data_IF_965207065046
#
_entry.id   IF_965207065046
#
_cell.length_a   1.000
_cell.length_b   1.000
_cell.length_c   1.000
_cell.angle_alpha   90.00
_cell.angle_beta   90.00
_cell.angle_gamma   90.00
#
_symmetry.space_group_name_H-M   'P 1'
#
loop_
_entity.id
_entity.type
_entity.pdbx_description
1 polymer ?
#
# COMPACT_ATOMS: atom_id res chain seq x y z
N UNK A 1 42.62 -14.56 5.32
CA UNK A 1 41.15 -13.59 5.43
C UNK A 1 40.95 -12.86 4.45
N UNK A 2 40.18 -13.56 3.56
CA UNK A 2 39.59 -13.54 2.25
C UNK A 2 38.80 -12.55 2.61
N UNK A 3 38.03 -11.58 1.79
CA UNK A 3 36.98 -10.84 1.73
C UNK A 3 35.92 -11.70 1.78
N UNK A 4 34.80 -11.66 2.92
CA UNK A 4 33.60 -12.75 2.42
C UNK A 4 32.60 -11.50 1.67
N UNK A 5 33.13 -11.50 0.54
CA UNK A 5 32.53 -10.90 -0.64
C UNK A 5 30.78 -11.29 -0.89
N UNK A 6 29.89 -10.72 -0.52
CA UNK A 6 28.11 -11.24 -0.51
C UNK A 6 28.29 -11.93 -1.70
N UNK A 7 28.19 -13.88 -1.52
CA UNK A 7 27.81 -14.76 -2.41
C UNK A 7 26.61 -14.77 -2.84
N UNK A 8 25.92 -14.55 -3.83
CA UNK A 8 24.51 -13.99 -3.95
C UNK A 8 24.47 -15.14 -5.28
N UNK A 9 22.86 -16.39 -5.29
CA UNK A 9 22.44 -16.91 -6.64
C UNK A 9 21.95 -15.63 -7.32
N UNK A 10 22.65 -15.57 -8.97
CA UNK A 10 22.01 -14.77 -9.85
C UNK A 10 20.84 -15.28 -10.35
N UNK A 11 20.36 -16.64 -10.26
CA UNK A 11 19.07 -17.06 -10.45
C UNK A 11 17.83 -16.37 -9.52
N UNK A 12 18.36 -16.55 -8.06
CA UNK A 12 16.76 -16.68 -7.21
C UNK A 12 17.24 -15.87 -6.22
N UNK A 13 18.37 -15.02 -6.00
CA UNK A 13 19.09 -14.54 -5.20
C UNK A 13 19.37 -14.56 -3.61
N UNK A 14 19.33 -16.04 -3.62
CA UNK A 14 19.38 -16.59 -2.33
C UNK A 14 21.09 -15.99 -1.71
N UNK A 15 21.35 -16.19 -0.42
CA UNK A 15 22.67 -15.74 0.22
C UNK A 15 23.06 -17.35 -0.02
N UNK A 16 24.38 -17.48 -0.71
CA UNK A 16 25.48 -18.83 -0.95
C UNK A 16 26.81 -18.50 0.01
N UNK A 17 26.53 -17.54 0.85
CA UNK A 17 27.94 -17.59 1.83
C UNK A 17 27.82 -18.68 2.73
N UNK A 18 29.55 -19.22 2.58
CA UNK A 18 29.60 -20.41 3.62
C UNK A 18 28.98 -22.09 2.42
N UNK A 19 28.96 -21.73 1.19
CA UNK A 19 28.64 -22.80 0.63
C UNK A 19 29.60 -22.60 -0.56
N UNK A 20 30.31 -24.49 -0.76
CA UNK A 20 31.12 -24.45 -1.69
C UNK A 20 30.97 -23.83 -3.09
N UNK A 21 32.09 -23.22 -3.71
CA UNK A 21 31.76 -22.74 -4.83
C UNK A 21 31.07 -23.47 -5.88
N UNK A 22 31.10 -24.73 -5.83
CA UNK A 22 30.50 -25.55 -7.18
C UNK A 22 29.00 -25.95 -6.80
N UNK A 23 28.60 -26.22 -5.40
CA UNK A 23 27.75 -26.38 -4.75
C UNK A 23 26.56 -25.76 -5.74
N UNK A 24 25.44 -26.84 -5.91
CA UNK A 24 24.33 -26.41 -6.37
C UNK A 24 23.28 -25.37 -5.52
N UNK A 25 22.89 -24.11 -5.75
CA UNK A 25 22.17 -23.19 -5.01
C UNK A 25 20.72 -23.93 -4.50
N UNK A 26 20.41 -23.75 -3.20
CA UNK A 26 19.75 -24.98 -2.38
C UNK A 26 18.50 -24.58 -2.78
N UNK A 27 17.92 -23.37 -3.27
CA UNK A 27 16.44 -23.17 -3.63
C UNK A 27 16.40 -22.93 -4.99
N UNK A 28 16.94 -22.98 -5.70
CA UNK A 28 16.36 -23.15 -7.37
C UNK A 28 17.32 -24.23 -8.19
N UNK A 29 18.42 -25.00 -7.74
CA UNK A 29 19.05 -25.57 -7.98
C UNK A 29 19.71 -25.44 -9.03
N UNK A 30 19.93 -23.99 -9.33
CA UNK A 30 21.02 -23.21 -10.00
C UNK A 30 22.36 -23.22 -9.87
N UNK A 31 23.59 -23.73 -10.71
CA UNK A 31 24.73 -24.05 -10.23
C UNK A 31 25.29 -22.22 -10.86
N UNK A 32 26.02 -21.77 -9.53
CA UNK A 32 26.33 -20.54 -9.03
C UNK A 32 27.46 -20.37 -10.39
N UNK A 33 28.52 -21.21 -10.56
CA UNK A 33 29.82 -20.76 -11.73
C UNK A 33 28.87 -20.79 -12.84
N UNK A 34 28.02 -21.47 -13.36
CA UNK A 34 27.18 -20.82 -14.41
C UNK A 34 26.33 -20.31 -14.81
N UNK A 35 25.75 -19.67 -13.58
CA UNK A 35 25.02 -19.07 -13.67
C UNK A 35 25.02 -17.44 -14.21
N UNK A 36 24.63 -17.38 -15.71
CA UNK A 36 24.70 -15.70 -16.45
C UNK A 36 23.55 -15.21 -15.55
N UNK A 37 23.84 -13.94 -15.35
CA UNK A 37 23.04 -13.35 -14.49
C UNK A 37 21.91 -13.01 -15.80
N UNK A 38 20.45 -13.53 -14.96
CA UNK A 38 19.44 -13.56 -15.97
C UNK A 38 19.58 -11.90 -16.35
N UNK A 39 20.18 -11.34 -17.48
CA UNK A 39 19.42 -10.12 -17.88
C UNK A 39 18.59 -10.54 -18.80
N UNK A 40 17.23 -10.17 -18.92
CA UNK A 40 16.52 -10.57 -19.22
C UNK A 40 16.21 -11.89 -20.51
N UNK A 41 15.52 -12.66 -19.91
CA UNK A 41 14.71 -13.46 -20.47
C UNK A 41 13.43 -13.59 -20.83
N UNK A 42 12.77 -13.06 -21.28
CA UNK A 42 11.55 -13.22 -22.31
C UNK A 42 10.35 -13.55 -21.11
N UNK A 43 9.68 -12.47 -20.94
CA UNK A 43 7.94 -12.33 -19.89
C UNK A 43 7.40 -13.04 -20.56
N UNK A 44 7.56 -13.68 -22.10
CA UNK A 44 6.29 -14.48 -22.76
C UNK A 44 5.74 -15.89 -22.65
N UNK A 45 6.91 -16.52 -21.77
CA UNK A 45 6.53 -18.07 -21.78
C UNK A 45 5.56 -18.33 -19.96
N UNK A 46 5.83 -17.72 -19.19
CA UNK A 46 5.22 -18.37 -17.73
C UNK A 46 4.53 -17.31 -16.96
N UNK A 47 4.14 -16.25 -17.91
CA UNK A 47 2.59 -15.17 -17.29
C UNK A 47 3.66 -14.18 -16.51
N UNK A 48 2.99 -13.12 -16.31
CA UNK A 48 3.24 -12.20 -14.85
C UNK A 48 3.12 -13.12 -13.45
N UNK A 49 2.17 -14.15 -13.51
CA UNK A 49 2.53 -14.96 -12.03
C UNK A 49 3.38 -15.53 -11.72
N UNK A 50 4.10 -16.39 -12.87
CA UNK A 50 5.39 -17.19 -12.37
C UNK A 50 6.73 -16.73 -12.30
N UNK A 51 6.75 -15.29 -12.57
CA UNK A 51 7.95 -14.22 -11.79
C UNK A 51 7.58 -13.75 -10.32
N UNK A 52 6.52 -13.67 -10.33
CA UNK A 52 5.48 -13.28 -8.81
C UNK A 52 5.99 -14.23 -8.18
N UNK A 53 5.67 -15.86 -8.56
CA UNK A 53 6.08 -17.01 -7.57
C UNK A 53 6.93 -16.93 -7.19
N UNK A 54 8.15 -17.09 -8.29
CA UNK A 54 9.61 -17.35 -8.01
C UNK A 54 10.59 -16.10 -7.42
N UNK A 55 9.80 -15.13 -7.24
CA UNK A 55 10.71 -14.03 -6.09
C UNK A 55 9.93 -13.72 -5.30
N UNK A 56 8.87 -13.91 -4.63
CA UNK A 56 8.00 -14.02 -3.13
C UNK A 56 8.73 -15.01 -3.09
N UNK A 57 8.85 -16.15 -3.38
CA UNK A 57 8.99 -17.62 -2.35
C UNK A 57 10.60 -17.12 -1.97
N UNK A 58 11.54 -16.19 -2.21
CA UNK A 58 13.07 -16.35 -1.68
C UNK A 58 13.18 -14.81 -1.06
N UNK A 59 12.42 -13.79 -1.43
CA UNK A 59 12.36 -12.60 -0.88
C UNK A 59 11.44 -13.08 0.69
N UNK A 60 10.55 -13.84 0.23
CA UNK A 60 10.05 -14.21 2.01
C UNK A 60 10.77 -14.86 3.05
N UNK A 61 12.12 -14.83 2.80
CA UNK A 61 13.22 -15.81 4.02
C UNK A 61 13.90 -14.22 4.57
N UNK A 62 14.15 -13.22 3.91
CA UNK A 62 14.67 -12.37 4.24
C UNK A 62 14.16 -11.31 5.75
N UNK A 63 14.39 -11.40 6.72
CA UNK A 63 13.98 -11.28 8.13
C UNK A 63 13.74 -9.56 7.91
N UNK A 64 12.26 -9.33 8.04
CA UNK A 64 11.70 -7.65 8.37
C UNK A 64 12.74 -7.29 9.26
N UNK A 65 13.31 -6.51 9.26
CA UNK A 65 13.98 -5.57 10.14
C UNK A 65 13.14 -5.00 11.31
N UNK A 66 13.11 -5.51 12.68
CA UNK A 66 12.04 -5.05 13.75
C UNK A 66 12.09 -3.23 12.99
N UNK A 67 10.64 -3.15 12.90
CA UNK A 67 9.64 -2.06 12.36
C UNK A 67 8.60 -2.21 13.71
N UNK A 68 8.70 -3.14 14.12
CA UNK A 68 7.15 -3.46 15.21
C UNK A 68 6.87 -1.26 16.17
N UNK A 69 7.67 -1.16 16.54
CA UNK A 69 7.35 0.20 17.17
C UNK A 69 7.24 1.69 16.34
N UNK A 70 8.17 1.72 15.49
CA UNK A 70 7.89 2.28 14.28
C UNK A 70 6.17 2.53 13.55
N UNK A 71 5.95 1.16 12.80
CA UNK A 71 5.35 0.87 12.09
C UNK A 71 3.42 1.09 13.07
N UNK A 72 3.53 0.45 14.07
CA UNK A 72 2.64 0.51 15.00
C UNK A 72 1.99 1.44 15.32
N UNK A 73 3.11 2.63 15.72
CA UNK A 73 2.78 4.02 16.33
C UNK A 73 1.79 4.86 14.58
N UNK A 74 2.51 4.59 13.58
CA UNK A 74 1.85 5.07 12.29
C UNK A 74 1.27 4.60 11.94
N UNK A 75 0.81 3.24 12.00
CA UNK A 75 -0.47 2.85 11.88
C UNK A 75 -1.88 3.04 12.62
N UNK A 76 -1.06 3.67 13.79
CA UNK A 76 -2.31 3.72 14.61
C UNK A 76 -2.97 4.55 14.52
N UNK A 77 -1.73 6.25 14.02
CA UNK A 77 -2.28 6.62 13.38
C UNK A 77 -3.18 7.45 12.11
N UNK A 78 -2.72 6.67 11.27
CA UNK A 78 -3.53 6.44 9.96
C UNK A 78 -5.06 5.90 10.05
N UNK A 79 -4.99 4.78 11.11
CA UNK A 79 -6.32 4.67 11.35
C UNK A 79 -7.34 5.91 12.27
N UNK A 80 -6.79 6.38 13.16
CA UNK A 80 -7.22 7.80 13.65
C UNK A 80 -7.81 8.73 12.71
N UNK A 81 -6.79 8.59 12.00
CA UNK A 81 -7.12 10.00 11.04
C UNK A 81 -8.13 9.69 9.73
N UNK A 82 -8.03 8.32 9.58
CA UNK A 82 -9.05 7.63 8.63
C UNK A 82 -10.53 7.52 8.92
N UNK A 83 -10.46 7.26 10.18
CA UNK A 83 -11.84 7.74 11.12
C UNK A 83 -12.37 8.90 11.11
N UNK A 84 -11.41 9.49 11.44
CA UNK A 84 -11.65 11.14 11.31
C UNK A 84 -12.28 11.75 10.02
N UNK A 85 -11.48 10.89 8.98
CA UNK A 85 -12.21 11.77 7.15
C UNK A 85 -13.33 10.81 6.90
N UNK A 86 -13.69 9.74 7.64
CA UNK A 86 -15.50 9.34 8.12
C UNK A 86 -16.21 9.78 8.47
N UNK A 87 -15.64 10.38 10.09
CA UNK A 87 -16.71 10.48 10.57
C UNK A 87 -17.06 12.70 9.99
N UNK A 88 -15.68 12.94 9.39
CA UNK A 88 -16.28 14.20 9.09
C UNK A 88 -16.78 14.12 7.76
N UNK A 89 -16.70 13.43 6.66
CA UNK A 89 -17.67 12.91 5.32
C UNK A 89 -18.88 12.39 6.17
N UNK A 90 -18.98 11.55 7.00
CA UNK A 90 -20.49 11.61 7.35
C UNK A 90 -21.22 12.91 7.82
N UNK A 91 -20.35 14.03 8.57
CA UNK A 91 -21.45 15.50 8.69
C UNK A 91 -21.27 16.25 7.48
N UNK A 92 -20.75 16.11 6.64
CA UNK A 92 -20.86 16.77 5.45
C UNK A 92 -22.36 16.49 4.33
N UNK A 93 -22.27 15.18 4.31
CA UNK A 93 -23.15 14.42 3.99
C UNK A 93 -24.56 14.48 4.34
N UNK A 94 -24.72 14.84 5.56
CA UNK A 94 -25.98 15.31 6.12
C UNK A 94 -26.38 16.22 6.07
N UNK A 95 -24.90 17.65 5.74
CA UNK A 95 -24.92 18.62 5.59
C UNK A 95 -25.02 19.61 7.38
N UNK A 96 -25.27 18.52 8.05
CA UNK A 96 -24.35 18.99 9.59
C UNK A 96 -23.16 19.94 9.76
N UNK A 97 -22.22 19.70 8.81
CA UNK A 97 -21.23 21.23 8.91
C UNK A 97 -21.32 21.77 7.54
N UNK A 98 -21.22 22.85 7.31
CA UNK A 98 -20.74 23.61 6.05
C UNK A 98 -20.06 23.09 5.13
N UNK A 99 -19.73 22.90 4.00
CA UNK A 99 -18.71 22.27 3.24
C UNK A 99 -17.53 23.41 2.90
N UNK A 100 -17.84 24.24 3.17
CA UNK A 100 -16.84 24.78 3.03
C UNK A 100 -15.53 24.40 4.73
N UNK A 101 -16.46 24.37 6.42
CA UNK A 101 -15.54 23.97 7.29
C UNK A 101 -14.93 22.65 6.79
N UNK A 102 -15.63 21.84 6.02
CA UNK A 102 -15.52 20.51 5.75
C UNK A 102 -13.92 20.71 5.05
N UNK A 103 -14.18 21.13 4.21
CA UNK A 103 -12.88 21.23 3.07
C UNK A 103 -11.53 22.41 3.30
N UNK A 104 -11.85 22.94 4.48
CA UNK A 104 -10.61 23.56 5.46
C UNK A 104 -9.85 22.82 6.38
N UNK A 105 -10.85 21.60 6.94
CA UNK A 105 -10.08 20.33 8.09
C UNK A 105 -9.47 19.58 6.90
N UNK A 106 -9.80 19.24 5.83
CA UNK A 106 -9.43 18.78 4.35
C UNK A 106 -7.65 19.16 4.32
N UNK A 107 -7.90 20.51 4.61
CA UNK A 107 -6.65 21.35 4.17
C UNK A 107 -5.93 20.79 4.57
N UNK A 108 -6.24 21.17 6.52
CA UNK A 108 -5.36 20.81 6.97
C UNK A 108 -5.02 19.23 7.46
N UNK A 109 -5.62 18.39 7.00
CA UNK A 109 -5.29 16.94 7.14
C UNK A 109 -4.37 16.62 5.81
N UNK A 110 -4.48 17.05 4.93
CA UNK A 110 -4.02 17.26 3.56
C UNK A 110 -2.25 17.27 3.90
N UNK A 111 -2.09 18.04 4.46
CA UNK A 111 -0.61 18.73 4.74
C UNK A 111 0.00 17.48 5.74
N UNK A 112 -0.67 16.88 6.67
CA UNK A 112 -0.08 15.73 7.91
C UNK A 112 -0.28 14.63 7.06
N UNK A 113 -0.97 14.30 6.17
CA UNK A 113 -1.45 12.51 5.60
C UNK A 113 -0.46 12.11 5.13
N UNK A 114 0.93 12.74 3.88
CA UNK A 114 2.05 12.80 3.36
C UNK A 114 3.22 11.89 4.60
N UNK A 115 3.04 12.80 5.72
CA UNK A 115 4.00 12.14 6.94
C UNK A 115 3.72 10.82 7.41
N UNK A 116 2.67 10.70 7.95
CA UNK A 116 1.60 9.59 8.00
C UNK A 116 2.26 8.41 7.09
N UNK A 117 1.52 8.82 6.02
CA UNK A 117 2.41 7.57 4.77
C UNK A 117 4.16 7.32 4.75
N UNK A 118 5.03 8.42 4.77
CA UNK A 118 6.28 8.11 4.83
C UNK A 118 6.64 7.43 5.91
N UNK A 119 5.39 7.98 7.26
CA UNK A 119 5.88 6.73 8.62
C UNK A 119 5.52 5.48 8.07
N UNK A 120 4.33 5.02 7.98
CA UNK A 120 3.81 3.57 7.07
C UNK A 120 4.46 2.99 6.37
N UNK A 121 5.37 2.96 5.55
CA UNK A 121 6.04 3.00 4.55
C UNK A 121 7.92 3.14 5.09
N UNK A 122 8.35 2.46 5.97
CA UNK A 122 9.76 2.34 6.33
C UNK A 122 10.56 2.30 5.44
N UNK A 123 11.40 2.53 5.13
CA UNK A 123 12.36 2.31 4.16
C UNK A 123 13.54 0.77 4.22
N UNK A 124 13.87 0.25 5.92
CA UNK A 124 14.08 -0.62 6.32
C UNK A 124 13.76 -2.18 5.39
N UNK A 125 12.19 -1.85 5.07
CA UNK A 125 11.98 -2.93 4.47
C UNK A 125 12.01 -3.44 3.25
N UNK A 126 12.87 -2.34 2.50
CA UNK A 126 12.90 -2.68 0.91
C UNK A 126 13.80 -4.20 0.76
N UNK A 127 14.69 -4.45 1.20
CA UNK A 127 15.13 -5.37 0.69
C UNK A 127 14.23 -6.74 0.91
N UNK A 128 13.40 -7.06 1.99
CA UNK A 128 12.38 -7.65 2.09
C UNK A 128 11.24 -7.77 1.33
N UNK A 129 10.95 -6.60 0.13
CA UNK A 129 10.22 -6.23 -0.54
C UNK A 129 10.74 -6.35 -2.10
N UNK A 130 9.70 -6.92 -3.36
CA UNK A 130 9.72 -6.53 -4.36
C UNK A 130 10.10 -5.58 -4.92
N UNK A 131 10.89 -5.56 -5.97
CA UNK A 131 11.36 -4.17 -6.81
C UNK A 131 10.30 -3.40 -7.13
N UNK A 132 9.28 -3.43 -7.33
CA UNK A 132 8.20 -2.86 -7.86
C UNK A 132 7.71 -2.18 -6.73
N UNK A 133 7.56 -2.69 -5.46
CA UNK A 133 7.16 -2.31 -3.93
C UNK A 133 8.49 -1.32 -3.74
N UNK A 134 9.38 -1.17 -4.36
CA UNK A 134 10.48 -0.63 -3.68
C UNK A 134 10.49 0.76 -4.54
N UNK A 135 10.11 0.69 -5.68
CA UNK A 135 9.93 2.26 -6.66
C UNK A 135 8.42 2.48 -6.07
N UNK A 136 7.25 2.00 -6.17
CA UNK A 136 6.46 2.42 -5.17
C UNK A 136 6.65 3.39 -3.80
N UNK A 137 7.42 3.09 -3.34
CA UNK A 137 7.55 3.52 -1.98
C UNK A 137 8.23 4.42 -2.34
N UNK A 138 8.88 4.99 -2.87
CA UNK A 138 9.40 6.05 -3.59
C UNK A 138 8.60 7.37 -3.94
N UNK A 139 7.87 6.91 -4.50
CA UNK A 139 6.53 7.59 -5.51
C UNK A 139 5.32 8.21 -4.41
N UNK A 140 4.79 7.17 -3.67
CA UNK A 140 3.51 7.55 -2.82
C UNK A 140 3.80 8.58 -2.34
N UNK A 141 4.45 8.85 -1.45
CA UNK A 141 4.57 9.59 -0.33
C UNK A 141 4.86 10.93 -1.35
N UNK A 142 5.63 11.25 -2.42
CA UNK A 142 5.56 12.41 -2.94
C UNK A 142 3.90 12.32 -3.83
N UNK A 143 3.58 11.52 -4.09
CA UNK A 143 2.00 11.91 -4.84
C UNK A 143 1.00 11.95 -3.82
N UNK A 144 1.30 11.59 -2.40
CA UNK A 144 -0.04 12.01 -1.27
C UNK A 144 0.11 13.89 -1.27
N UNK A 145 1.58 14.34 -1.56
CA UNK A 145 1.76 15.95 -1.17
C UNK A 145 0.12 16.79 -2.52
N UNK A 146 0.07 15.61 -3.59
CA UNK A 146 -0.57 16.41 -4.65
C UNK A 146 -2.20 16.71 -3.78
N UNK A 147 -2.78 15.96 -2.88
CA UNK A 147 -3.89 16.38 -1.93
C UNK A 147 -3.69 17.86 -1.37
N UNK A 148 -2.30 18.18 -0.88
CA UNK A 148 -2.57 19.48 -0.02
C UNK A 148 -1.97 20.50 -0.93
N UNK A 149 -1.34 20.16 -2.56
CA UNK A 149 -1.28 21.12 -3.56
C UNK A 149 -2.62 21.65 -4.16
N UNK A 150 -3.62 20.47 -4.15
CA UNK A 150 -5.04 20.27 -4.77
C UNK A 150 -5.65 21.57 -3.77
N UNK A 151 -5.78 21.27 -2.51
CA UNK A 151 -6.38 22.45 -1.46
C UNK A 151 -6.08 23.65 -1.64
N UNK A 152 -4.38 23.67 -1.48
CA UNK A 152 -3.83 24.92 -2.00
C UNK A 152 -4.17 26.04 -3.50
N UNK A 153 -4.10 25.05 -4.36
CA UNK A 153 -4.51 25.82 -5.88
C UNK A 153 -6.26 26.20 -5.51
N UNK A 154 -6.80 25.40 -4.84
CA UNK A 154 -8.36 25.08 -4.25
C UNK A 154 -8.74 26.63 -3.83
N UNK A 155 -7.81 27.13 -2.87
CA UNK A 155 -8.06 28.22 -1.51
C UNK A 155 -7.60 29.62 -2.38
N UNK A 156 -6.40 29.37 -3.14
CA UNK A 156 -5.99 30.54 -4.01
C UNK A 156 -7.07 30.81 -5.17
N UNK A 157 -7.20 30.24 -5.66
CA UNK A 157 -7.93 30.28 -7.21
C UNK A 157 -9.53 29.90 -7.11
N UNK A 158 -10.23 29.71 -5.54
CA UNK A 158 -11.79 29.65 -5.65
C UNK A 158 -11.79 30.63 -4.77
N UNK A 159 -12.28 31.93 -4.82
CA UNK A 159 -12.41 32.49 -3.71
C UNK A 159 -14.14 33.03 -3.69
N UNK A 160 -14.66 32.43 -2.57
CA UNK A 160 -16.21 32.49 -2.38
C UNK A 160 -17.11 33.53 -3.36
N UNK A 161 -17.42 33.11 -4.46
CA UNK A 161 -18.76 34.42 -4.63
C UNK A 161 -19.90 34.37 -3.69
N UNK A 162 -20.62 34.94 -3.68
CA UNK A 162 -21.51 35.52 -2.51
C UNK A 162 -22.88 34.59 -2.34
N UNK A 163 -22.75 34.24 -3.28
CA UNK A 163 -24.26 32.74 -3.07
C UNK A 163 -23.54 31.76 -2.04
N UNK A 164 -22.76 31.86 -1.74
CA UNK A 164 -22.07 30.34 -0.85
C UNK A 164 -22.01 29.17 -1.73
N UNK A 165 -22.67 29.29 -2.95
CA UNK A 165 -22.57 27.76 -3.95
C UNK A 165 -21.28 27.77 -4.22
N UNK A 166 -20.51 26.65 -3.80
CA UNK A 166 -18.99 26.36 -4.15
C UNK A 166 -18.88 25.07 -5.09
N UNK A 167 -20.33 24.87 -5.86
CA UNK A 167 -20.88 24.53 -6.55
C UNK A 167 -20.16 23.99 -8.43
N UNK A 168 -19.98 25.44 -8.59
CA UNK A 168 -19.18 25.21 -10.17
C UNK A 168 -17.91 25.60 -10.58
N UNK A 169 -16.79 24.60 -10.40
CA UNK A 169 -15.92 24.45 -11.36
C UNK A 169 -14.73 23.60 -11.47
N UNK A 170 -15.03 21.99 -10.32
CA UNK A 170 -14.20 21.25 -11.15
C UNK A 170 -14.29 20.33 -12.33
N UNK A 171 -15.09 21.00 -12.92
CA UNK A 171 -14.80 20.53 -14.63
C UNK A 171 -14.07 20.72 -15.35
N UNK A 172 -14.04 22.59 -14.86
CA UNK A 172 -13.58 23.40 -15.45
C UNK A 172 -11.52 24.01 -14.85
N UNK A 173 -11.17 23.20 -13.86
CA UNK A 173 -10.19 23.15 -13.52
C UNK A 173 -9.03 21.98 -13.56
N UNK A 174 -8.95 21.09 -15.11
CA UNK A 174 -8.58 20.30 -15.20
C UNK A 174 -7.10 20.24 -14.36
N UNK A 175 -6.28 21.00 -13.85
CA UNK A 175 -5.23 20.95 -13.27
C UNK A 175 -5.71 20.26 -11.56
N UNK A 176 -6.86 20.67 -11.38
CA UNK A 176 -7.20 20.24 -9.93
C UNK A 176 -7.45 18.50 -9.71
N UNK A 177 -8.37 18.40 -11.07
CA UNK A 177 -8.56 17.02 -11.16
C UNK A 177 -7.36 15.98 -10.94
N UNK A 178 -6.24 16.04 -11.64
CA UNK A 178 -4.76 15.88 -12.11
C UNK A 178 -4.25 15.43 -10.72
N UNK A 179 -4.23 16.59 -9.95
CA UNK A 179 -3.67 16.71 -8.92
C UNK A 179 -4.28 15.38 -7.50
N UNK A 180 -5.49 15.28 -7.56
CA UNK A 180 -6.53 14.20 -6.86
C UNK A 180 -6.30 13.31 -7.37
N UNK A 181 -6.15 13.02 -8.95
CA UNK A 181 -6.23 11.96 -9.44
C UNK A 181 -4.72 11.13 -9.17
N UNK A 182 -3.65 11.91 -9.04
CA UNK A 182 -2.33 11.57 -8.78
C UNK A 182 -2.50 11.48 -7.16
N UNK A 183 -2.58 12.03 -6.15
CA UNK A 183 -2.89 11.54 -4.87
C UNK A 183 -3.93 9.93 -4.58
N UNK A 184 -4.87 9.90 -5.44
CA UNK A 184 -5.62 8.40 -5.75
C UNK A 184 -4.99 7.42 -5.88
N UNK A 185 -4.14 7.71 -7.27
CA UNK A 185 -3.45 6.57 -7.53
C UNK A 185 -1.97 6.08 -6.82
N UNK A 186 -1.48 7.16 -5.86
CA UNK A 186 -0.85 7.07 -4.61
C UNK A 186 -1.26 6.43 -3.98
N UNK A 187 -2.43 6.57 -3.18
CA UNK A 187 -3.02 5.92 -2.31
C UNK A 187 -3.60 4.74 -2.55
N UNK A 188 -3.98 4.19 -4.14
CA UNK A 188 -4.22 2.71 -4.51
C UNK A 188 -2.77 2.37 -4.41
N UNK A 189 -1.54 2.67 -4.78
CA UNK A 189 -0.53 1.88 -4.40
C UNK A 189 0.03 1.75 -2.96
N UNK A 190 -0.32 2.62 -2.47
CA UNK A 190 -0.18 2.45 -0.64
C UNK A 190 -0.74 1.45 -0.22
N UNK A 191 -2.31 1.11 -0.55
CA UNK A 191 -2.98 -0.25 -0.45
C UNK A 191 -2.43 -1.21 -0.80
N UNK A 192 -2.10 -1.70 -1.83
CA UNK A 192 -1.25 -2.74 -2.52
C UNK A 192 -0.04 -2.67 -1.81
N UNK A 193 0.89 -1.77 -1.63
CA UNK A 193 2.16 -1.95 -0.70
C UNK A 193 1.51 -2.41 0.63
N UNK A 194 0.53 -2.74 1.44
CA UNK A 194 0.30 -2.58 2.96
C UNK A 194 -0.19 -4.01 2.56
N UNK A 195 -0.77 -4.16 1.88
CA UNK A 195 -1.21 -5.74 1.17
C UNK A 195 0.22 -6.81 1.16
N UNK A 196 1.06 -6.10 0.59
CA UNK A 196 2.01 -7.58 0.63
C UNK A 196 2.85 -6.70 1.94
N UNK A 197 2.96 -6.37 2.65
CA UNK A 197 3.62 -6.03 3.88
C UNK A 197 2.63 -7.12 4.85
N UNK A 198 1.53 -6.86 4.94
CA UNK A 198 0.53 -7.65 5.70
C UNK A 198 0.71 -9.44 5.04
N UNK A 199 0.69 -9.63 4.38
CA UNK A 199 1.16 -10.97 3.75
C UNK A 199 2.63 -11.43 4.32
N UNK A 200 3.22 -10.23 4.05
CA UNK A 200 4.67 -10.97 5.16
C UNK A 200 4.97 -10.92 6.49
N UNK A 201 4.24 -10.16 7.03
CA UNK A 201 3.90 -10.18 8.59
C UNK A 201 2.82 -11.47 8.93
N UNK A 202 1.95 -12.12 8.09
CA UNK A 202 1.06 -13.18 8.39
C UNK A 202 -0.02 -12.66 8.84
N UNK A 203 -0.27 -11.31 8.86
CA UNK A 203 -1.77 -10.67 8.94
C UNK A 203 -2.94 -10.87 8.18
N UNK A 204 -3.33 -12.39 7.56
CA UNK A 204 -3.88 -12.65 6.47
C UNK A 204 -5.44 -12.14 6.44
N UNK A 205 -6.01 -11.12 7.25
CA UNK A 205 -7.40 -10.32 7.35
C UNK A 205 -6.55 -9.22 7.06
N UNK A 206 -5.80 -8.54 7.86
CA UNK A 206 -5.44 -7.09 7.19
C UNK A 206 -5.01 -6.98 5.42
N UNK A 207 -4.35 -8.63 4.69
CA UNK A 207 -4.03 -8.43 4.27
C UNK A 207 -5.52 -8.58 2.98
N UNK A 208 -6.42 -9.70 3.45
CA UNK A 208 -7.48 -9.34 2.52
C UNK A 208 -8.59 -8.54 2.54
N UNK A 209 -8.27 -7.57 3.32
CA UNK A 209 -9.06 -6.06 4.03
C UNK A 209 -8.19 -5.02 2.71
N UNK A 210 -6.91 -4.89 3.22
CA UNK A 210 -6.04 -4.05 2.00
C UNK A 210 -6.09 -4.25 0.94
N UNK A 211 -6.00 -5.82 0.30
CA UNK A 211 -6.26 -5.90 -1.00
C UNK A 211 -7.62 -5.24 -1.64
N UNK A 212 -8.52 -5.93 -1.15
CA UNK A 212 -9.86 -5.16 -1.47
C UNK A 212 -10.28 -3.80 -1.10
N UNK A 213 -10.30 -2.85 0.05
CA UNK A 213 -9.75 -1.67 -0.38
C UNK A 213 -9.00 -1.13 -1.09
N UNK A 214 -7.95 -1.70 -2.20
CA UNK A 214 -6.90 -1.41 -3.31
C UNK A 214 -7.90 -1.41 -4.33
N UNK A 215 -8.38 -2.81 -4.84
CA UNK A 215 -9.40 -2.78 -5.76
C UNK A 215 -10.38 -1.85 -5.78
N UNK A 216 -11.10 -1.40 -5.24
CA UNK A 216 -12.46 -0.86 -4.79
C UNK A 216 -11.68 0.69 -4.25
N UNK A 217 -10.67 1.11 -3.82
CA UNK A 217 -10.26 2.72 -4.43
C UNK A 217 -9.84 2.69 -6.05
N UNK A 218 -9.30 1.76 -6.52
CA UNK A 218 -8.89 1.63 -8.01
C UNK A 218 -10.64 1.85 -8.72
N UNK A 219 -11.65 1.29 -8.58
CA UNK A 219 -12.66 1.20 -9.14
C UNK A 219 -13.48 2.17 -8.80
N UNK A 220 -13.98 2.17 -7.55
CA UNK A 220 -14.89 2.81 -6.74
C UNK A 220 -14.25 4.74 -7.02
N UNK A 221 -13.15 4.73 -6.56
CA UNK A 221 -12.58 6.09 -6.71
C UNK A 221 -13.01 6.54 -8.13
N UNK A 222 -12.20 6.07 -9.60
CA UNK A 222 -12.76 6.77 -10.40
C UNK A 222 -14.54 6.95 -10.71
N UNK A 223 -15.15 5.92 -10.29
CA UNK A 223 -16.72 6.37 -10.23
C UNK A 223 -17.23 7.64 -9.43
N UNK A 224 -16.73 7.74 -8.05
CA UNK A 224 -16.74 8.94 -7.59
C UNK A 224 -16.26 10.37 -7.87
N UNK A 225 -15.08 9.99 -8.77
CA UNK A 225 -14.78 11.20 -9.12
C UNK A 225 -15.14 11.49 -10.72
N UNK A 226 -15.58 11.06 -11.35
CA UNK A 226 -16.28 11.20 -12.87
C UNK A 226 -17.32 11.29 -12.61
N UNK A 227 -18.03 10.43 -12.04
CA UNK A 227 -19.67 10.84 -12.12
C UNK A 227 -19.99 12.39 -11.76
N UNK A 228 -21.07 12.65 -12.78
CA UNK A 228 -21.29 14.27 -12.65
C UNK A 228 -22.49 14.52 -11.54
N UNK A 229 -23.02 14.03 -10.36
CA UNK A 229 -23.67 13.86 -9.92
C UNK A 229 -23.73 15.48 -8.74
N UNK A 230 -22.32 15.87 -9.03
CA UNK A 230 -22.50 17.05 -8.36
C UNK A 230 -23.20 18.40 -8.97
N UNK A 231 -22.63 18.31 -10.35
CA UNK A 231 -23.77 18.94 -11.12
C UNK A 231 -25.24 18.74 -11.08
N UNK A 232 -25.52 17.54 -11.21
CA UNK A 232 -26.76 17.37 -11.06
C UNK A 232 -27.50 17.42 -9.62
N UNK A 233 -26.64 17.42 -8.65
CA UNK A 233 -27.07 18.14 -7.28
C UNK A 233 -27.46 19.90 -7.32
N UNK A 234 -26.73 20.26 -8.18
CA UNK A 234 -26.95 21.83 -8.14
C UNK A 234 -27.77 21.99 -9.51
N UNK A 235 -28.33 21.47 -10.20
CA UNK A 235 -29.37 22.06 -10.91
C UNK A 235 -30.91 21.89 -10.89
N UNK A 236 -31.32 22.17 -9.65
CA UNK A 236 -32.17 22.86 -9.00
C UNK A 236 -34.24 22.13 -9.27
N UNK A 237 -33.86 20.59 -10.15
CA UNK A 237 -35.40 19.69 -10.17
C UNK A 237 -35.84 19.63 -8.76
N UNK A 238 -36.93 19.87 -8.21
CA UNK A 238 -36.98 19.73 -6.98
C UNK A 238 -37.26 17.89 -6.46
N UNK A 239 -38.22 17.78 -7.30
CA UNK A 239 -38.62 15.84 -6.84
C UNK A 239 -37.32 14.62 -7.49
N UNK A 240 -37.01 15.23 -8.94
CA UNK A 240 -35.73 14.51 -8.82
C UNK A 240 -34.65 14.46 -8.26
N UNK A 241 -34.26 16.00 -7.61
CA UNK A 241 -33.31 16.24 -6.94
C UNK A 241 -33.22 15.45 -5.86
N UNK A 242 -34.22 15.30 -5.14
CA UNK A 242 -34.48 14.76 -3.67
C UNK A 242 -33.51 12.94 -4.29
N UNK A 243 -34.39 12.49 -5.39
CA UNK A 243 -34.22 10.93 -4.97
C UNK A 243 -33.36 10.70 -5.54
N UNK A 244 -32.22 11.45 -6.62
CA UNK A 244 -30.96 11.66 -6.91
C UNK A 244 -29.76 12.00 -5.76
N UNK A 245 -30.15 12.67 -4.38
CA UNK A 245 -29.52 12.85 -3.43
C UNK A 245 -29.44 11.87 -2.19
N UNK A 246 -30.76 10.78 -2.49
CA UNK A 246 -30.38 9.90 -1.50
C UNK A 246 -30.12 8.56 -2.54
N UNK A 247 -29.85 8.62 -3.71
CA UNK A 247 -29.69 7.68 -4.75
C UNK A 247 -27.52 8.25 -4.66
N UNK A 248 -27.65 9.03 -4.24
CA UNK A 248 -25.42 9.55 -4.16
C UNK A 248 -25.70 9.04 -2.90
N UNK A 249 -26.28 9.61 -1.80
CA UNK A 249 -25.79 8.91 -0.41
C UNK A 249 -25.71 7.12 -0.19
N UNK A 250 -26.73 6.44 -0.57
CA UNK A 250 -26.61 5.22 0.19
C UNK A 250 -26.09 4.45 -2.01
N UNK A 251 -25.76 5.01 -2.72
CA UNK A 251 -25.19 4.27 -3.79
C UNK A 251 -24.28 4.23 -4.10
N UNK A 252 -23.30 5.73 -3.57
CA UNK A 252 -22.33 5.87 -3.49
C UNK A 252 -21.10 6.31 -2.30
N UNK A 253 -22.20 7.34 -1.68
CA UNK A 253 -21.25 7.40 -0.14
C UNK A 253 -21.37 6.50 0.94
N UNK A 254 -22.27 5.70 0.96
CA UNK A 254 -22.01 4.42 1.91
C UNK A 254 -20.89 3.30 1.60
N UNK A 255 -20.72 2.85 0.41
CA UNK A 255 -19.81 2.10 -0.26
C UNK A 255 -18.54 2.68 0.04
N UNK A 256 -18.38 3.65 -0.14
CA UNK A 256 -17.31 4.59 0.02
C UNK A 256 -16.79 4.56 1.62
N UNK A 257 -17.93 5.07 2.38
CA UNK A 257 -17.60 5.01 4.11
C UNK A 257 -17.17 3.29 4.52
N UNK A 258 -17.38 2.23 3.79
CA UNK A 258 -17.24 1.06 3.92
C UNK A 258 -15.88 0.74 3.68
N UNK A 259 -15.51 1.05 2.55
CA UNK A 259 -14.08 1.18 2.24
C UNK A 259 -12.75 1.54 2.79
N UNK A 260 -13.34 3.06 3.40
CA UNK A 260 -12.90 3.69 4.18
C UNK A 260 -12.46 2.97 5.62
N UNK A 261 -13.70 2.52 6.51
CA UNK A 261 -13.80 1.25 7.40
C UNK A 261 -12.80 0.21 7.46
N UNK A 262 -12.97 -0.54 6.35
CA UNK A 262 -12.16 -1.27 6.06
C UNK A 262 -10.68 -1.15 5.85
N UNK A 263 -10.36 -0.21 5.44
CA UNK A 263 -8.47 0.66 5.54
C UNK A 263 -8.37 0.96 7.38
N UNK A 264 -9.65 1.59 8.16
CA UNK A 264 -9.17 1.85 9.06
C UNK A 264 -8.86 0.69 10.01
N UNK A 265 -9.74 -0.64 9.59
CA UNK A 265 -9.70 -1.73 10.68
C UNK A 265 -8.06 -2.73 10.24
N UNK A 266 -7.68 -2.48 8.96
CA UNK A 266 -6.38 -2.91 8.29
C UNK A 266 -5.56 -1.89 9.07
N UNK A 267 -5.58 -0.73 9.23
CA UNK A 267 -4.17 0.14 10.19
C UNK A 267 -4.54 -0.33 11.46
N UNK A 268 -5.38 -0.89 12.14
CA UNK A 268 -5.51 -1.20 13.86
C UNK A 268 -4.98 -2.03 13.78
N UNK A 269 -5.26 -3.40 12.85
CA UNK A 269 -4.73 -4.47 12.69
C UNK A 269 -3.00 -4.47 12.78
N UNK A 270 -2.58 -3.90 12.27
CA UNK A 270 -1.00 -3.48 11.82
C UNK A 270 -0.55 -2.63 13.44
N UNK A 271 -1.27 -1.70 13.59
CA UNK A 271 -1.33 -1.73 14.60
C UNK A 271 -0.99 -2.50 16.52
N UNK A 272 -1.78 -3.27 16.18
CA UNK A 272 -2.28 -4.33 17.51
C UNK A 272 -1.14 -5.06 18.07
N UNK A 273 -0.31 -5.61 18.60
CA UNK A 273 0.68 -5.99 18.91
C UNK A 273 1.00 -7.88 19.18
N UNK A 274 -0.25 -8.01 19.33
CA UNK A 274 0.16 -9.29 19.92
C UNK A 274 -0.08 -10.85 18.75
N UNK A 275 -0.58 -10.52 17.42
CA UNK A 275 -0.81 -11.78 16.83
C UNK A 275 1.09 -11.54 15.87
N UNK A 276 1.50 -10.71 16.07
CA UNK A 276 2.88 -10.61 14.53
C UNK A 276 4.10 -10.14 15.28
N UNK A 277 4.29 -10.34 17.13
CA UNK A 277 5.59 -10.33 17.76
C UNK A 277 5.47 -11.13 18.22
N UNK A 278 4.90 -11.88 18.26
CA UNK A 278 4.65 -13.58 19.04
C UNK A 278 5.69 -14.42 17.86
N UNK A 279 4.67 -14.31 16.88
CA UNK A 279 5.23 -14.86 15.51
C UNK A 279 6.66 -14.64 14.70
N UNK A 280 6.86 -13.31 14.89
CA UNK A 280 8.55 -12.86 14.63
C UNK A 280 9.46 -13.17 15.73
N UNK A 281 9.31 -13.24 17.05
CA UNK A 281 10.05 -13.56 17.97
C UNK A 281 10.42 -15.68 17.89
N UNK A 282 8.87 -16.24 17.66
CA UNK A 282 9.02 -17.62 17.21
C UNK A 282 9.68 -17.74 15.77
N UNK A 283 9.58 -17.28 14.87
CA UNK A 283 10.25 -17.37 13.16
C UNK A 283 11.40 -16.87 13.75
N UNK A 284 12.36 -15.72 14.45
CA UNK A 284 13.78 -15.83 14.54
C UNK A 284 13.97 -16.82 15.64
N UNK A 285 13.38 -17.48 16.99
CA UNK A 285 13.94 -18.54 17.66
C UNK A 285 13.79 -19.69 16.46
N UNK A 286 14.89 -20.54 17.00
CA UNK A 286 15.27 -21.74 16.21
C UNK A 286 15.25 -21.21 14.07
N UNK A 287 15.61 -20.06 13.72
CA UNK A 287 15.39 -20.12 12.25
C UNK A 287 17.20 -20.66 12.15
N UNK A 288 18.18 -20.08 13.15
CA UNK A 288 19.56 -20.71 12.99
C UNK A 288 19.43 -22.37 12.77
N UNK A 289 18.95 -22.77 13.60
CA UNK A 289 18.27 -24.84 14.06
C UNK A 289 17.53 -25.03 12.64
N UNK A 290 16.60 -24.35 11.82
CA UNK A 290 16.22 -24.88 10.84
C UNK A 290 17.35 -24.42 9.61
N UNK A 291 18.08 -23.62 9.40
CA UNK A 291 19.09 -23.18 8.67
C UNK A 291 20.13 -24.22 8.91
N UNK A 292 20.45 -24.90 9.93
CA UNK A 292 21.22 -25.88 10.64
C UNK A 292 21.27 -27.34 10.21
N UNK A 293 20.11 -27.45 10.06
CA UNK A 293 19.30 -28.70 9.93
C UNK A 293 18.85 -28.81 8.12
N UNK A 294 18.55 -27.60 7.72
CA UNK A 294 18.58 -28.09 6.17
C UNK A 294 19.60 -27.84 5.69
N UNK A 295 21.24 -27.65 6.19
CA UNK A 295 22.31 -27.46 5.73
C UNK A 295 22.93 -29.59 5.85
N UNK A 296 22.88 -29.73 7.11
CA UNK A 296 23.36 -30.89 7.66
C UNK A 296 22.11 -32.06 6.88
N UNK A 297 20.94 -32.30 6.55
CA UNK A 297 20.76 -32.61 5.30
C UNK A 297 21.17 -32.70 3.82
N UNK A 298 21.24 -31.35 3.95
CA UNK A 298 22.15 -31.68 2.19
C UNK A 298 23.53 -32.24 2.34
N UNK A 299 24.13 -32.07 3.03
CA UNK A 299 25.31 -33.02 3.18
C UNK A 299 25.26 -33.86 3.45
N UNK A 300 23.90 -34.80 3.84
CA UNK A 300 23.42 -35.66 4.17
C UNK A 300 23.55 -36.87 2.72
N UNK A 301 22.70 -36.00 1.73
CA UNK A 301 22.21 -36.57 0.15
C UNK A 301 23.39 -36.22 -0.39
N UNK A 302 24.25 -35.44 -0.10
CA UNK A 302 25.29 -35.17 -1.20
C UNK A 302 26.59 -36.08 -1.08
N UNK A 303 26.60 -36.40 0.55
CA UNK A 303 27.82 -37.81 0.53
C UNK A 303 27.21 -39.46 0.26
N UNK A 304 26.32 -39.20 -0.51
CA UNK A 304 25.73 -40.34 -0.33
C UNK A 304 26.06 -40.33 -2.15
N UNK A 305 26.68 -39.57 -2.96
CA UNK A 305 26.99 -39.48 -3.98
C UNK A 305 28.70 -39.37 -4.06
N UNK A 306 29.34 -39.68 -3.05
CA UNK A 306 30.82 -39.42 -3.27
C UNK A 306 31.45 -40.70 -2.65
#
# INVERSE_FOLDING_TARGET
MEHDEKRTCGVCGYDLRGLDEHVLCPECGANPSKAKIKTGKSIVGEGIMGVIDSSIAVQGLEPVPDIRVGLKHWARIAGLFTVALVFLQFLVTFAIIPIGLYRFVLFGMSFFWPVVVVGLMPACVDDSMPHVYRYVRKIVPYSQWCWAAGYVFWSVFHLPTEAGTLSSNLGNFFPLILLHAFAGIGLVGLTFWLHDLALRLNLDHAAKRTNLVAIMMATWGVIVFVAPWKEYAASGDDSVQTALYWFYIIVLMFPWYWILILLSLSFFEFSSDSTWSLKYEGDREGREDRIREKREAMDQENDKFA
#
